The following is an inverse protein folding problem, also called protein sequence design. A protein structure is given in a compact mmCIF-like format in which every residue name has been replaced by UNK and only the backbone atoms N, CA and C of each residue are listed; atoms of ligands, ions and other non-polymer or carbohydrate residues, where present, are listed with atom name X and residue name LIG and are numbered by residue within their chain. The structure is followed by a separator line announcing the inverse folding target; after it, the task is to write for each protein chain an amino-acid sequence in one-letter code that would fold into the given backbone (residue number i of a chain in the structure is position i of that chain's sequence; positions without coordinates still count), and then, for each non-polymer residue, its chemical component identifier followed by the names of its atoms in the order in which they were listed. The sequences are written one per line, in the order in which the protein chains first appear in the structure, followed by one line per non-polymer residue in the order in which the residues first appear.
data_IF_388657720690
#
_entry.id   IF_388657720690
#
_cell.length_a   1.000
_cell.length_b   1.000
_cell.length_c   1.000
_cell.angle_alpha   90.00
_cell.angle_beta   90.00
_cell.angle_gamma   90.00
#
_symmetry.space_group_name_H-M   'P 1'
#
loop_
_entity.id
_entity.type
_entity.pdbx_description
1 polymer ?
#
# COMPACT_ATOMS: atom_id res chain seq x y z
N UNK A 1 21.07 -28.15 -5.99
CA UNK A 1 20.68 -26.91 -5.67
C UNK A 1 18.86 -27.09 -5.63
N UNK A 2 18.63 -27.59 -5.07
CA UNK A 2 17.28 -27.88 -4.25
C UNK A 2 16.52 -26.46 -4.50
N UNK A 3 15.84 -26.77 -5.68
CA UNK A 3 14.59 -25.72 -6.02
C UNK A 3 13.56 -26.01 -5.15
N UNK A 4 13.63 -25.50 -3.93
CA UNK A 4 12.69 -25.95 -2.72
C UNK A 4 11.25 -25.66 -3.39
N UNK A 5 10.56 -26.62 -2.88
CA UNK A 5 8.72 -26.73 -3.87
C UNK A 5 8.16 -25.90 -2.42
N UNK A 6 8.50 -24.92 -2.34
CA UNK A 6 7.66 -23.70 -1.12
C UNK A 6 6.20 -23.97 -1.63
N UNK A 7 5.33 -24.47 -0.70
CA UNK A 7 3.92 -24.87 -1.09
C UNK A 7 3.31 -23.40 -0.91
N UNK A 8 2.49 -23.16 -2.14
CA UNK A 8 1.96 -21.83 -2.04
C UNK A 8 1.30 -21.62 -1.06
N UNK A 9 1.39 -20.42 -0.35
CA UNK A 9 1.19 -19.90 0.79
C UNK A 9 2.07 -20.02 2.05
N UNK A 10 3.05 -20.40 1.78
CA UNK A 10 3.92 -20.83 2.70
C UNK A 10 5.56 -19.64 2.83
N UNK A 11 5.00 -18.78 1.70
CA UNK A 11 5.91 -17.65 2.05
C UNK A 11 5.36 -16.15 2.22
N UNK A 12 5.97 -15.59 3.39
CA UNK A 12 5.62 -14.11 3.89
C UNK A 12 6.27 -13.08 3.04
N UNK A 13 7.37 -13.41 2.16
CA UNK A 13 8.20 -12.77 0.99
C UNK A 13 7.86 -12.17 -0.39
N UNK A 14 7.31 -13.22 -0.62
CA UNK A 14 6.79 -13.58 -1.95
C UNK A 14 5.55 -13.15 -2.48
N UNK A 15 4.05 -12.03 -3.44
CA UNK A 15 3.48 -12.39 -3.39
C UNK A 15 2.78 -13.65 -4.48
N UNK A 16 2.03 -14.14 -4.27
CA UNK A 16 1.54 -15.11 -4.80
C UNK A 16 1.52 -15.69 -6.16
N UNK A 17 1.55 -16.51 -6.96
CA UNK A 17 1.08 -17.01 -8.33
C UNK A 17 -0.04 -16.88 -8.54
N UNK A 18 -0.36 -16.57 -10.13
CA UNK A 18 -1.43 -16.87 -10.23
C UNK A 18 -1.91 -17.90 -11.37
N UNK A 19 -2.70 -19.00 -10.60
CA UNK A 19 -2.90 -20.11 -11.47
C UNK A 19 -4.01 -20.19 -12.32
N UNK A 20 -4.13 -20.86 -13.41
CA UNK A 20 -5.01 -20.30 -14.87
C UNK A 20 -6.32 -20.79 -13.87
N UNK A 21 -6.89 -21.21 -12.78
CA UNK A 21 -8.06 -21.25 -12.87
C UNK A 21 -8.35 -21.22 -11.02
N UNK A 22 -7.29 -20.33 -10.45
CA UNK A 22 -7.09 -19.83 -9.09
C UNK A 22 -6.96 -18.21 -8.75
N UNK A 23 -8.09 -17.24 -9.92
CA UNK A 23 -8.33 -16.13 -9.56
C UNK A 23 -8.44 -16.05 -8.42
N UNK A 24 -9.44 -16.28 -7.87
CA UNK A 24 -10.15 -15.85 -6.23
C UNK A 24 -9.38 -16.03 -5.08
N UNK A 25 -8.49 -17.35 -5.38
CA UNK A 25 -7.80 -17.76 -4.66
C UNK A 25 -6.49 -16.91 -4.57
N UNK A 26 -5.99 -16.79 -5.60
CA UNK A 26 -4.69 -15.58 -5.71
C UNK A 26 -5.25 -14.29 -5.12
N UNK A 27 -6.38 -13.50 -5.22
CA UNK A 27 -7.26 -12.57 -5.14
C UNK A 27 -6.89 -12.58 -3.61
N UNK A 28 -7.23 -13.25 -2.76
CA UNK A 28 -7.70 -13.70 -1.23
C UNK A 28 -5.82 -13.58 -0.76
N UNK A 29 -5.40 -14.26 -1.43
CA UNK A 29 -3.85 -14.43 -0.84
C UNK A 29 -3.11 -12.86 -0.83
N UNK A 30 -3.35 -12.48 -2.25
CA UNK A 30 -2.66 -11.04 -2.69
C UNK A 30 -3.51 -9.90 -2.01
N UNK A 31 -4.79 -9.60 -1.75
CA UNK A 31 -5.39 -8.80 -0.58
C UNK A 31 -4.45 -9.03 0.70
N UNK A 32 -4.51 -10.64 1.09
CA UNK A 32 -3.45 -10.24 2.64
C UNK A 32 -1.87 -10.26 2.47
N UNK A 33 -1.67 -9.93 1.38
CA UNK A 33 -0.08 -10.16 1.35
C UNK A 33 -0.03 -8.27 1.23
N UNK A 34 -0.33 -7.48 0.22
CA UNK A 34 -0.81 -6.10 0.40
C UNK A 34 -1.13 -5.82 1.80
N UNK A 35 -1.47 -6.27 2.56
CA UNK A 35 -2.24 -5.86 4.10
C UNK A 35 -1.32 -5.65 4.58
N UNK A 36 -0.16 -7.42 4.51
CA UNK A 36 0.79 -7.30 5.76
C UNK A 36 2.19 -6.72 5.75
N UNK A 37 2.48 -5.96 4.56
CA UNK A 37 3.34 -5.28 3.34
C UNK A 37 3.21 -3.80 4.45
N UNK A 38 2.03 -3.01 3.67
CA UNK A 38 1.86 -1.71 3.77
C UNK A 38 0.30 -1.42 4.07
N UNK A 39 0.05 -1.00 5.35
CA UNK A 39 -1.49 -1.07 5.60
C UNK A 39 -1.70 0.67 5.11
N UNK A 40 -0.73 1.36 4.81
CA UNK A 40 -1.20 2.58 4.21
C UNK A 40 -1.66 2.29 2.84
N UNK A 41 -0.28 1.52 2.45
CA UNK A 41 -0.65 1.45 1.27
C UNK A 41 -1.77 -0.16 0.67
N UNK A 42 -2.26 -0.79 1.26
CA UNK A 42 -3.56 -1.03 1.38
C UNK A 42 -4.87 -0.35 1.47
N UNK A 43 -4.67 0.91 2.31
CA UNK A 43 -6.07 1.63 2.08
C UNK A 43 -5.65 2.62 0.76
N UNK A 44 -5.21 2.90 0.09
CA UNK A 44 -5.08 3.78 -0.91
C UNK A 44 -5.36 2.42 -2.07
N UNK A 45 -5.37 1.08 -2.29
CA UNK A 45 -5.53 0.22 -3.32
C UNK A 45 -7.18 -0.25 -3.21
N UNK A 46 -7.76 -0.08 -1.66
CA UNK A 46 -9.12 0.07 -1.55
C UNK A 46 -9.84 1.20 -1.42
N UNK A 47 -9.50 2.30 -1.45
CA UNK A 47 -10.46 3.75 -1.61
C UNK A 47 -9.99 4.43 -2.94
N UNK A 48 -8.96 3.92 -3.49
CA UNK A 48 -8.84 5.26 -4.59
C UNK A 48 -7.68 6.31 -4.15
N UNK A 49 -7.41 6.80 -4.83
CA UNK A 49 -6.73 8.17 -4.10
C UNK A 49 -6.61 8.54 -2.08
N UNK A 50 -5.28 8.07 -2.28
CA UNK A 50 -5.12 8.77 -0.75
C UNK A 50 -4.77 10.43 -0.41
N UNK A 51 -5.52 11.09 0.35
CA UNK A 51 -5.68 12.47 0.43
C UNK A 51 -4.77 12.63 1.67
N UNK A 52 -3.63 14.04 1.77
CA UNK A 52 -2.97 13.81 2.92
C UNK A 52 -3.73 15.08 3.12
N UNK A 53 -4.07 14.81 4.59
CA UNK A 53 -4.43 16.08 5.52
C UNK A 53 -3.22 17.57 5.93
N UNK A 54 -3.22 18.07 4.92
CA UNK A 54 -2.37 19.48 5.16
C UNK A 54 -2.58 20.31 5.91
N UNK A 55 -2.37 21.01 7.25
CA UNK A 55 -3.13 22.06 7.53
C UNK A 55 -2.78 23.61 6.52
N UNK A 56 -3.34 23.83 6.11
CA UNK A 56 -3.30 25.03 5.66
C UNK A 56 -2.80 26.09 6.33
N UNK A 57 -1.65 27.08 6.31
CA UNK A 57 -0.91 27.82 7.12
C UNK A 57 -1.57 29.15 7.13
N UNK A 58 -2.58 29.91 6.50
CA UNK A 58 -3.02 30.54 6.55
C UNK A 58 -4.22 30.83 7.15
N UNK A 59 -5.46 29.41 6.83
CA UNK A 59 -6.69 29.56 7.33
C UNK A 59 -6.56 28.59 8.78
N UNK A 60 -5.53 27.56 9.35
CA UNK A 60 -5.43 26.79 9.93
C UNK A 60 -6.30 25.41 9.98
N UNK A 61 -6.93 25.36 8.56
CA UNK A 61 -8.35 24.37 8.15
C UNK A 61 -6.94 23.16 7.40
N UNK A 62 -7.89 22.55 7.91
CA UNK A 62 -6.88 20.73 7.33
C UNK A 62 -8.24 20.48 5.85
N UNK A 63 -7.58 20.64 5.13
CA UNK A 63 -7.57 20.00 4.00
C UNK A 63 -7.15 19.17 3.41
N UNK A 64 -7.91 18.01 2.58
CA UNK A 64 -7.64 16.80 1.73
C UNK A 64 -6.44 17.10 0.75
N UNK A 65 -5.77 16.65 0.56
CA UNK A 65 -4.79 17.16 -0.74
C UNK A 65 -4.10 15.95 -1.14
N UNK A 66 -4.30 15.79 -2.66
CA UNK A 66 -3.77 14.56 -3.07
C UNK A 66 -1.78 14.70 -3.30
N UNK A 67 -1.22 13.83 -3.35
CA UNK A 67 -0.02 13.72 -2.94
C UNK A 67 0.94 14.83 -3.93
N UNK A 68 0.32 14.82 -5.10
CA UNK A 68 0.83 15.63 -6.59
C UNK A 68 0.83 16.87 -6.08
N UNK A 69 -0.03 17.46 -5.72
CA UNK A 69 -0.67 19.02 -4.95
C UNK A 69 0.24 19.64 -3.82
N UNK A 70 1.21 18.57 -2.99
CA UNK A 70 1.93 18.60 -2.00
C UNK A 70 3.27 19.58 -2.37
N UNK A 71 3.81 20.34 -1.78
CA UNK A 71 4.67 21.13 -2.00
C UNK A 71 6.08 19.94 -1.17
N UNK A 72 7.01 21.04 -1.52
CA UNK A 72 8.59 19.65 -0.94
C UNK A 72 8.70 19.68 0.58
N UNK A 73 8.49 20.68 1.09
CA UNK A 73 8.96 20.88 2.57
C UNK A 73 7.40 19.95 3.35
N UNK A 74 6.15 19.63 2.46
CA UNK A 74 5.20 19.06 3.00
C UNK A 74 5.62 17.59 2.67
N UNK A 75 5.91 17.41 1.49
CA UNK A 75 6.52 15.75 0.92
C UNK A 75 7.34 15.45 2.37
N UNK A 76 8.36 16.18 2.50
CA UNK A 76 9.71 15.93 3.62
C UNK A 76 9.00 15.53 4.97
N UNK A 77 8.01 16.46 5.55
CA UNK A 77 7.62 16.06 6.69
C UNK A 77 6.78 14.98 6.55
N UNK A 78 6.06 13.99 5.69
CA UNK A 78 5.57 12.70 5.34
C UNK A 78 6.92 11.77 5.68
N UNK A 79 7.99 12.04 4.83
CA UNK A 79 9.01 10.70 4.47
C UNK A 79 9.50 10.85 5.98
N UNK A 80 9.86 11.78 6.52
CA UNK A 80 10.47 11.83 8.18
C UNK A 80 9.34 10.72 9.10
N UNK A 81 8.53 9.71 8.75
CA UNK A 81 8.25 9.05 10.10
C UNK A 81 9.14 7.70 9.70
N UNK A 82 10.23 8.04 10.60
CA UNK A 82 11.13 6.61 11.24
C UNK A 82 10.73 6.03 12.98
#
# INVERSE_FOLDING_TARGET
MDQDNYVEGSSIQRPPLLEPNGFFFWKACCETYDKSKDIDLWQVIQKGDFYYEVEDSKTKLTKETPYELLDDDQKKKLGKIV
#
